data_IF_022333902269
#
_entry.id   IF_022333902269
#
_cell.length_a   1.000
_cell.length_b   1.000
_cell.length_c   1.000
_cell.angle_alpha   90.00
_cell.angle_beta   90.00
_cell.angle_gamma   90.00
#
_symmetry.space_group_name_H-M   'P 1'
#
loop_
_entity.id
_entity.type
_entity.pdbx_description
1 polymer ?
#
# COMPACT_ATOMS: atom_id res chain seq x y z
N UNK A 1 0.95 9.96 -17.21
CA UNK A 1 0.41 9.75 -15.67
C UNK A 1 1.43 8.46 -14.36
N UNK A 2 1.33 7.46 -15.06
CA UNK A 2 2.01 6.55 -13.78
C UNK A 2 3.30 6.55 -13.12
N UNK A 3 3.76 7.35 -14.17
CA UNK A 3 5.54 7.89 -13.61
C UNK A 3 5.14 9.24 -12.81
N UNK A 4 4.23 9.85 -12.18
CA UNK A 4 3.62 10.81 -11.23
C UNK A 4 3.33 10.34 -10.01
N UNK A 5 2.69 8.80 -10.18
CA UNK A 5 1.93 8.40 -8.82
C UNK A 5 3.01 7.32 -8.51
N UNK A 6 4.25 6.97 -8.76
CA UNK A 6 4.67 6.28 -7.95
C UNK A 6 5.03 6.42 -6.74
N UNK A 7 5.41 7.37 -6.07
CA UNK A 7 5.26 7.09 -4.21
C UNK A 7 4.14 6.88 -3.91
N UNK A 8 2.73 7.23 -3.98
CA UNK A 8 1.57 6.84 -4.16
C UNK A 8 1.19 5.64 -4.27
N UNK A 9 1.55 5.01 -5.06
CA UNK A 9 1.75 3.33 -5.50
C UNK A 9 2.40 2.55 -5.02
N UNK A 10 3.60 3.10 -4.57
CA UNK A 10 4.50 2.64 -3.88
C UNK A 10 4.49 2.38 -2.21
N UNK A 11 5.80 3.11 -1.65
CA UNK A 11 6.13 3.33 -0.69
C UNK A 11 4.83 4.26 0.84
N UNK A 12 4.27 4.98 0.08
CA UNK A 12 2.86 6.26 0.40
C UNK A 12 2.10 5.83 0.16
N UNK A 13 2.22 4.20 -0.90
CA UNK A 13 0.81 3.53 -1.29
C UNK A 13 -0.10 2.23 -0.50
N UNK A 14 -1.29 1.67 -1.13
CA UNK A 14 -1.73 0.43 -0.62
C UNK A 14 -1.93 -0.33 -2.29
N UNK A 15 -1.17 -0.27 -2.99
CA UNK A 15 -1.68 -0.52 -4.37
C UNK A 15 -1.19 -1.44 -4.51
N UNK A 16 -2.07 -3.08 -5.07
CA UNK A 16 -1.06 -4.02 -4.50
C UNK A 16 -0.87 -4.98 -5.96
N UNK A 17 -2.18 -4.36 -6.72
CA UNK A 17 -1.65 -4.46 -8.50
C UNK A 17 -2.71 -3.61 -9.03
N UNK A 18 -2.04 -3.51 -10.54
CA UNK A 18 -2.32 -2.15 -11.81
C UNK A 18 -3.45 -2.86 -12.56
N UNK A 19 -4.12 -2.88 -13.07
CA UNK A 19 -5.07 -3.21 -13.90
C UNK A 19 -5.55 -2.29 -15.25
N UNK A 20 -4.72 -1.98 -16.54
CA UNK A 20 -5.09 -0.72 -17.41
C UNK A 20 -6.04 -1.71 -18.07
N UNK A 21 -7.07 -0.98 -18.46
CA UNK A 21 -8.18 -1.58 -19.44
C UNK A 21 -8.31 -0.24 -20.36
N UNK A 22 -7.67 -1.06 -21.61
CA UNK A 22 -8.17 -0.61 -22.76
C UNK A 22 -9.47 -0.77 -23.72
N UNK A 23 -10.13 0.44 -23.41
CA UNK A 23 -11.52 0.46 -24.06
C UNK A 23 -11.70 0.90 -25.98
N UNK A 24 -13.23 0.66 -26.04
CA UNK A 24 -13.20 0.80 -27.86
C UNK A 24 -12.41 0.26 -28.59
N UNK A 25 -11.61 -1.13 -28.32
CA UNK A 25 -10.64 -1.65 -29.50
C UNK A 25 -11.00 -2.25 -30.26
N UNK A 26 -12.66 -1.89 -31.00
CA UNK A 26 -13.41 -2.02 -31.94
C UNK A 26 -13.49 -0.79 -32.97
N UNK A 27 -13.12 0.32 -32.37
CA UNK A 27 -13.78 1.81 -32.91
C UNK A 27 -12.25 1.87 -33.87
N UNK A 28 -12.45 1.42 -34.65
CA UNK A 28 -11.12 1.76 -35.69
C UNK A 28 -11.55 1.73 -36.84
N UNK A 29 -11.06 2.48 -37.75
CA UNK A 29 -11.18 3.62 -39.40
C UNK A 29 -9.99 2.12 -39.87
N UNK A 30 -10.64 1.42 -40.37
CA UNK A 30 -9.64 0.53 -41.49
C UNK A 30 -8.91 1.15 -42.43
N UNK A 31 -9.44 1.51 -43.22
CA UNK A 31 -8.13 2.24 -43.97
C UNK A 31 -7.16 3.26 -43.39
N UNK A 32 -7.40 4.01 -42.49
CA UNK A 32 -6.27 4.30 -41.70
C UNK A 32 -5.39 4.13 -40.75
N UNK A 33 -6.15 2.99 -40.55
CA UNK A 33 -5.24 2.00 -39.47
C UNK A 33 -4.24 1.49 -40.24
N UNK A 34 -4.65 0.42 -41.32
CA UNK A 34 -3.93 -0.19 -41.98
C UNK A 34 -2.42 0.75 -43.15
N UNK A 35 -2.77 2.28 -43.19
CA UNK A 35 -2.26 3.20 -43.87
C UNK A 35 -1.20 3.28 -42.72
N UNK A 36 -1.17 3.48 -41.83
CA UNK A 36 -0.49 4.22 -40.60
C UNK A 36 0.35 3.08 -40.21
N UNK A 37 -0.28 1.71 -39.80
CA UNK A 37 0.31 0.70 -39.16
C UNK A 37 1.62 0.16 -40.24
N UNK A 38 1.80 0.67 -41.53
CA UNK A 38 2.31 0.11 -42.95
C UNK A 38 2.50 -1.70 -42.85
N UNK A 39 1.19 -2.39 -42.48
CA UNK A 39 0.86 -3.69 -42.72
C UNK A 39 1.35 -4.26 -43.54
N UNK A 40 2.07 -5.09 -44.29
CA UNK A 40 1.97 -5.73 -45.24
C UNK A 40 0.53 -6.69 -45.84
N UNK A 41 0.48 -6.21 -47.26
CA UNK A 41 -1.14 -6.80 -47.75
C UNK A 41 -0.88 -8.39 -47.53
N UNK A 42 -0.04 -8.58 -47.60
CA UNK A 42 -0.05 -10.64 -47.41
C UNK A 42 0.10 -10.73 -46.20
N UNK A 43 -0.83 -10.02 -45.01
CA UNK A 43 -0.88 -10.46 -43.54
C UNK A 43 -2.76 -10.31 -43.07
N UNK A 44 -3.28 -9.36 -44.31
CA UNK A 44 -4.22 -8.94 -44.57
C UNK A 44 -5.45 -9.47 -45.16
N UNK A 45 -6.02 -10.38 -45.07
CA UNK A 45 -7.78 -10.74 -45.77
C UNK A 45 -8.39 -9.84 -46.35
N UNK A 46 -8.67 -10.00 -47.78
CA UNK A 46 -9.47 -8.79 -48.33
C UNK A 46 -10.93 -8.85 -48.14
N UNK A 47 -11.26 -10.19 -46.84
CA UNK A 47 -12.68 -10.08 -46.74
C UNK A 47 -13.46 -9.87 -44.83
N UNK A 48 -14.36 -10.22 -44.56
CA UNK A 48 -14.60 -10.22 -43.07
C UNK A 48 -13.58 -10.11 -42.14
N UNK A 49 -12.75 -10.60 -42.03
CA UNK A 49 -11.68 -10.85 -41.03
C UNK A 49 -10.52 -10.16 -41.08
N UNK A 50 -10.54 -9.09 -42.50
CA UNK A 50 -9.44 -7.80 -42.15
C UNK A 50 -10.32 -7.05 -41.51
N UNK A 51 -11.03 -6.81 -40.70
CA UNK A 51 -11.57 -5.79 -39.21
C UNK A 51 -10.95 -6.68 -38.31
N UNK A 52 -11.46 -8.08 -38.25
CA UNK A 52 -10.80 -8.29 -36.90
C UNK A 52 -9.53 -8.69 -36.82
N UNK A 53 -8.73 -8.86 -38.07
CA UNK A 53 -6.93 -8.81 -38.03
C UNK A 53 -6.87 -7.45 -37.92
N UNK A 54 -7.34 -6.70 -38.39
CA UNK A 54 -6.57 -5.09 -37.72
C UNK A 54 -6.77 -4.97 -36.74
N UNK A 55 -8.15 -5.53 -35.37
CA UNK A 55 -8.34 -4.72 -34.15
C UNK A 55 -7.43 -6.01 -33.33
N UNK A 56 -7.07 -7.11 -33.95
CA UNK A 56 -6.40 -8.31 -33.10
C UNK A 56 -4.67 -7.49 -32.87
N UNK A 57 -4.52 -6.81 -34.41
CA UNK A 57 -3.07 -6.55 -34.26
C UNK A 57 -3.19 -4.99 -33.57
N UNK A 58 -3.82 -4.20 -33.89
CA UNK A 58 -3.85 -2.91 -32.87
C UNK A 58 -4.15 -3.13 -31.56
N UNK A 59 -4.43 -4.20 -30.74
CA UNK A 59 -4.58 -4.46 -29.53
C UNK A 59 -3.55 -4.98 -28.96
N UNK A 60 -2.90 -6.01 -29.87
CA UNK A 60 -1.35 -6.43 -29.20
C UNK A 60 -0.15 -5.72 -29.27
N UNK A 61 -0.28 -4.52 -30.12
CA UNK A 61 0.63 -3.65 -30.43
C UNK A 61 0.33 -2.25 -29.10
N UNK A 62 -1.19 -2.23 -29.22
CA UNK A 62 -1.52 -1.78 -27.61
C UNK A 62 -0.63 -1.87 -26.01
N UNK A 63 -0.98 -3.40 -26.35
CA UNK A 63 -0.29 -4.19 -24.70
C UNK A 63 0.78 -4.36 -24.75
N UNK A 64 1.93 -4.56 -26.22
CA UNK A 64 2.91 -4.39 -25.95
C UNK A 64 3.75 -3.08 -25.57
N UNK A 65 2.95 -2.11 -26.10
CA UNK A 65 3.25 -0.29 -25.66
C UNK A 65 3.72 -0.14 -24.29
N UNK A 66 2.12 -0.63 -23.52
CA UNK A 66 2.16 -0.15 -22.09
C UNK A 66 2.73 -1.33 -21.25
N UNK A 67 2.95 -2.69 -22.02
CA UNK A 67 4.01 -3.47 -21.41
C UNK A 67 5.83 -2.91 -21.10
N UNK A 68 5.70 -2.54 -22.21
CA UNK A 68 7.17 -2.31 -22.64
C UNK A 68 7.71 -0.78 -21.95
N UNK A 69 6.30 0.30 -21.80
CA UNK A 69 6.66 1.22 -20.76
C UNK A 69 6.62 1.39 -19.51
N UNK A 70 5.66 0.29 -19.06
CA UNK A 70 6.38 -0.42 -17.86
C UNK A 70 7.50 -0.93 -17.11
N UNK A 71 8.05 -1.80 -18.39
CA UNK A 71 9.26 -2.79 -17.52
C UNK A 71 10.49 -1.24 -17.85
N UNK A 72 10.15 -0.06 -18.55
CA UNK A 72 11.13 0.80 -18.78
C UNK A 72 11.13 1.68 -17.58
N UNK A 73 9.83 1.35 -16.63
CA UNK A 73 9.86 2.42 -15.59
C UNK A 73 10.27 1.95 -13.92
N UNK A 74 10.54 2.69 -13.59
CA UNK A 74 10.53 2.90 -11.98
C UNK A 74 9.87 1.95 -11.18
N UNK A 75 8.61 1.89 -11.74
CA UNK A 75 7.51 1.54 -10.99
C UNK A 75 7.36 -0.07 -11.00
N UNK A 76 8.14 -0.80 -12.27
CA UNK A 76 8.81 -2.26 -12.21
C UNK A 76 9.45 -2.72 -11.07
N UNK A 77 10.15 -2.02 -10.30
CA UNK A 77 10.99 -2.26 -8.90
C UNK A 77 9.75 -2.56 -7.85
N UNK A 78 8.33 -2.18 -8.09
CA UNK A 78 7.36 -2.22 -6.87
C UNK A 78 6.77 -3.16 -7.67
N UNK A 79 6.46 -3.46 -8.40
CA UNK A 79 5.38 -4.39 -9.40
C UNK A 79 6.05 -5.35 -10.26
N UNK A 80 6.88 -6.42 -9.17
CA UNK A 80 7.65 -7.19 -9.54
C UNK A 80 7.19 -8.27 -10.44
N UNK A 81 5.84 -8.47 -10.30
CA UNK A 81 5.32 -10.12 -10.81
C UNK A 81 4.50 -10.02 -11.81
N UNK A 82 3.88 -10.80 -12.43
CA UNK A 82 3.80 -10.93 -13.82
C UNK A 82 2.00 -10.68 -13.28
N UNK A 83 1.55 -11.33 -12.55
CA UNK A 83 0.13 -11.08 -12.06
C UNK A 83 -0.35 -9.78 -11.37
N UNK A 84 0.67 -8.29 -11.32
CA UNK A 84 0.51 -7.68 -10.43
C UNK A 84 0.25 -5.91 -11.38
N UNK A 85 0.33 -6.56 -12.87
CA UNK A 85 0.39 -5.59 -13.76
C UNK A 85 -0.34 -6.17 -15.30
N UNK A 86 -2.06 -6.13 -15.19
CA UNK A 86 -2.04 -6.72 -16.42
C UNK A 86 -2.66 -4.72 -17.20
N UNK A 87 -2.86 -5.87 -18.84
CA UNK A 87 -3.81 -5.10 -19.85
C UNK A 87 -4.39 -5.81 -20.26
N UNK A 88 -5.50 -5.29 -20.24
CA UNK A 88 -6.72 -5.75 -20.99
C UNK A 88 -7.15 -4.69 -22.29
N UNK A 89 -7.55 -5.53 -23.27
CA UNK A 89 -7.96 -4.99 -24.77
C UNK A 89 -9.45 -4.99 -25.02
N UNK A 90 -10.28 -4.81 -23.84
CA UNK A 90 -11.92 -4.71 -24.40
C UNK A 90 -12.38 -4.22 -25.06
N UNK A 91 -13.52 -4.46 -25.95
CA UNK A 91 -14.24 -3.82 -27.05
C UNK A 91 -15.76 -3.57 -26.15
N UNK A 92 -16.45 -2.45 -26.23
CA UNK A 92 -17.43 -1.89 -25.72
C UNK A 92 -18.45 -2.33 -26.39
N UNK A 93 -18.41 -2.25 -28.16
CA UNK A 93 -19.54 -2.99 -28.39
C UNK A 93 -19.50 -4.77 -29.00
N UNK A 94 -18.40 -5.31 -28.77
CA UNK A 94 -18.50 -6.40 -28.53
C UNK A 94 -18.91 -7.40 -27.17
N UNK A 95 -18.60 -6.56 -26.13
CA UNK A 95 -20.00 -6.66 -25.26
C UNK A 95 -21.13 -7.11 -25.65
N UNK A 96 -22.16 -6.33 -26.67
CA UNK A 96 -23.23 -6.20 -27.15
C UNK A 96 -23.90 -6.51 -28.81
N UNK A 97 -22.60 -7.00 -29.11
CA UNK A 97 -22.77 -6.85 -30.64
C UNK A 97 -21.77 -8.24 -30.96
N UNK A 98 -22.46 -9.35 -31.40
CA UNK A 98 -21.77 -10.61 -32.16
C UNK A 98 -21.58 -10.60 -33.53
N UNK A 99 -22.07 -9.20 -34.54
CA UNK A 99 -21.77 -8.82 -35.34
C UNK A 99 -20.19 -8.45 -35.89
N UNK A 100 -19.57 -8.71 -34.97
CA UNK A 100 -17.40 -8.24 -34.65
C UNK A 100 -17.03 -9.30 -35.42
N UNK A 101 -17.45 -10.86 -35.15
CA UNK A 101 -16.66 -11.97 -35.36
C UNK A 101 -15.72 -11.79 -34.83
N UNK A 102 -15.07 -11.49 -33.60
CA UNK A 102 -14.26 -11.73 -32.69
C UNK A 102 -14.79 -12.58 -31.50
N UNK A 103 -14.02 -13.86 -31.38
CA UNK A 103 -14.60 -15.03 -30.71
C UNK A 103 -14.61 -14.47 -29.36
N UNK A 104 -14.95 -14.69 -27.97
CA UNK A 104 -15.45 -14.69 -26.91
C UNK A 104 -13.73 -14.29 -26.39
N UNK A 105 -12.83 -15.51 -26.91
CA UNK A 105 -11.90 -15.32 -25.76
C UNK A 105 -10.60 -14.21 -26.65
N UNK A 106 -10.95 -13.77 -27.74
CA UNK A 106 -10.69 -12.19 -28.16
C UNK A 106 -10.53 -10.75 -27.97
N UNK A 107 -12.04 -10.93 -27.38
CA UNK A 107 -12.22 -9.77 -26.49
C UNK A 107 -11.63 -9.35 -25.29
N UNK A 108 -11.44 -10.07 -24.37
CA UNK A 108 -10.72 -10.35 -23.44
C UNK A 108 -11.30 -10.15 -22.16
N UNK A 109 -12.71 -9.61 -22.61
CA UNK A 109 -13.97 -9.27 -21.43
C UNK A 109 -13.88 -10.56 -20.55
N UNK A 110 -14.04 -11.92 -21.03
CA UNK A 110 -13.97 -13.21 -20.32
C UNK A 110 -13.00 -13.06 -19.01
N UNK A 111 -11.72 -12.82 -19.35
CA UNK A 111 -10.56 -12.63 -18.73
C UNK A 111 -10.58 -11.59 -17.68
N UNK A 112 -11.29 -10.52 -17.92
CA UNK A 112 -11.40 -9.40 -16.91
C UNK A 112 -12.72 -9.83 -16.25
N UNK A 113 -13.31 -10.32 -16.55
CA UNK A 113 -14.82 -10.99 -15.53
C UNK A 113 -14.08 -12.10 -15.02
N UNK A 114 -13.22 -13.10 -14.87
CA UNK A 114 -12.91 -13.82 -14.09
C UNK A 114 -11.50 -12.88 -13.31
N UNK A 115 -10.79 -12.15 -13.56
CA UNK A 115 -9.90 -11.75 -13.05
C UNK A 115 -10.65 -10.56 -11.79
N UNK A 116 -11.66 -10.22 -12.05
CA UNK A 116 -12.73 -9.24 -11.18
C UNK A 116 -13.11 -10.52 -10.33
N UNK A 117 -13.89 -11.07 -10.72
CA UNK A 117 -14.77 -12.60 -9.99
C UNK A 117 -13.45 -13.29 -9.11
N UNK A 118 -11.96 -13.15 -9.78
CA UNK A 118 -11.59 -13.85 -8.48
C UNK A 118 -11.17 -12.67 -7.06
N UNK A 119 -10.95 -11.87 -7.24
CA UNK A 119 -11.11 -10.76 -6.66
C UNK A 119 -11.81 -10.37 -5.39
N UNK A 120 -12.83 -10.26 -5.92
CA UNK A 120 -14.22 -10.60 -5.09
C UNK A 120 -14.60 -11.85 -4.57
N UNK A 121 -14.30 -12.90 -5.27
CA UNK A 121 -14.09 -14.10 -4.27
C UNK A 121 -12.76 -14.39 -3.31
N UNK A 122 -11.70 -13.72 -3.16
CA UNK A 122 -10.46 -13.60 -2.72
C UNK A 122 -10.66 -12.85 -1.28
N UNK A 123 -11.70 -11.35 -1.57
CA UNK A 123 -12.09 -10.51 -0.42
C UNK A 123 -12.83 -11.32 0.77
N UNK A 124 -14.22 -12.23 -0.19
CA UNK A 124 -15.28 -12.32 0.09
C UNK A 124 -14.55 -13.83 0.86
N UNK A 125 -13.68 -14.69 0.88
CA UNK A 125 -13.28 -15.68 1.79
C UNK A 125 -12.12 -15.10 2.48
N UNK A 126 -11.43 -13.93 2.54
CA UNK A 126 -10.81 -13.36 3.75
C UNK A 126 -12.11 -12.96 5.17
N UNK A 127 -13.18 -11.92 4.42
CA UNK A 127 -14.10 -11.81 5.18
C UNK A 127 -14.82 -13.03 5.96
N UNK A 128 -14.87 -13.66 5.26
CA UNK A 128 -15.56 -15.29 5.76
C UNK A 128 -14.99 -16.27 6.92
N UNK A 129 -13.63 -16.03 6.15
CA UNK A 129 -13.01 -16.93 7.48
C UNK A 129 -12.58 -16.24 8.52
N UNK A 130 -12.28 -14.79 8.48
CA UNK A 130 -12.60 -13.88 9.88
C UNK A 130 -13.71 -14.44 10.94
N UNK A 131 -14.79 -14.23 9.86
CA UNK A 131 -16.22 -14.30 10.69
C UNK A 131 -16.35 -15.54 11.51
N UNK A 132 -16.12 -16.83 10.65
CA UNK A 132 -16.16 -17.87 11.04
C UNK A 132 -14.80 -18.25 12.23
N UNK A 133 -13.91 -17.95 12.22
CA UNK A 133 -12.61 -17.85 13.25
C UNK A 133 -12.83 -17.50 14.41
N UNK A 134 -13.97 -15.97 14.22
CA UNK A 134 -14.32 -15.26 15.60
C UNK A 134 -15.50 -16.62 16.45
N UNK A 135 -16.57 -16.94 15.59
CA UNK A 135 -17.17 -17.90 16.13
C UNK A 135 -16.80 -18.98 16.61
N UNK A 136 -15.97 -19.71 16.11
CA UNK A 136 -15.33 -21.05 16.55
C UNK A 136 -14.45 -20.15 17.70
N UNK A 137 -13.49 -18.77 18.08
CA UNK A 137 -13.10 -19.13 19.29
C UNK A 137 -13.75 -18.94 20.36
N UNK A 138 -15.16 -18.02 20.08
CA UNK A 138 -15.77 -18.04 21.04
C UNK A 138 -16.07 -19.58 21.79
N UNK A 139 -16.75 -20.21 20.87
CA UNK A 139 -17.47 -22.01 21.31
C UNK A 139 -16.14 -22.46 21.58
N UNK A 140 -14.68 -22.30 21.46
CA UNK A 140 -13.91 -23.11 21.49
C UNK A 140 -13.88 -22.50 23.05
N UNK A 141 -13.56 -21.27 23.84
CA UNK A 141 -14.15 -20.80 24.96
C UNK A 141 -15.03 -21.48 25.82
N UNK A 142 -16.12 -21.50 25.05
CA UNK A 142 -17.58 -22.29 25.78
C UNK A 142 -17.14 -23.39 26.36
N UNK A 143 -16.56 -24.29 25.37
CA UNK A 143 -16.00 -25.66 25.61
C UNK A 143 -15.26 -26.08 26.08
N UNK A 144 -14.05 -25.44 26.25
CA UNK A 144 -12.88 -25.18 28.04
C UNK A 144 -13.70 -24.86 29.19
N UNK A 145 -15.00 -24.47 29.34
CA UNK A 145 -15.34 -23.91 30.53
C UNK A 145 -16.31 -25.82 31.15
N UNK A 146 -16.65 -26.54 30.27
CA UNK A 146 -17.24 -27.67 30.76
C UNK A 146 -16.16 -29.01 31.52
N UNK A 147 -15.08 -28.65 31.30
CA UNK A 147 -14.39 -29.47 31.08
C UNK A 147 -13.03 -29.51 33.27
N UNK A 148 -13.79 -28.76 33.78
CA UNK A 148 -13.22 -28.27 35.20
C UNK A 148 -12.75 -28.89 36.38
N UNK A 149 -11.65 -30.03 36.33
CA UNK A 149 -11.23 -30.80 36.93
C UNK A 149 -10.18 -30.35 36.96
N UNK A 150 -8.98 -29.45 36.79
CA UNK A 150 -7.67 -28.55 36.63
C UNK A 150 -7.52 -27.62 36.76
N UNK A 151 -7.76 -26.63 37.59
CA UNK A 151 -7.68 -25.53 38.30
C UNK A 151 -6.08 -24.59 38.46
N UNK A 152 -5.29 -25.85 38.94
CA UNK A 152 -3.91 -25.00 39.09
C UNK A 152 -3.14 -25.41 37.47
N UNK A 153 -3.27 -26.03 36.72
CA UNK A 153 -3.25 -26.17 35.56
C UNK A 153 -3.11 -25.07 34.78
N UNK A 154 -4.30 -25.03 34.98
CA UNK A 154 -4.92 -23.39 34.37
C UNK A 154 -4.48 -22.42 34.55
N UNK A 155 -4.14 -22.15 36.11
CA UNK A 155 -3.09 -21.09 36.72
C UNK A 155 -2.04 -20.95 35.67
N UNK A 156 -0.93 -21.93 35.88
CA UNK A 156 0.10 -22.17 35.60
C UNK A 156 0.41 -21.74 34.10
N UNK A 157 -0.54 -22.40 33.25
CA UNK A 157 -0.35 -21.56 31.73
C UNK A 157 -1.08 -20.20 31.53
N UNK A 158 -1.73 -19.78 32.30
CA UNK A 158 -1.92 -17.99 32.20
C UNK A 158 -0.79 -17.19 32.43
N UNK A 159 -0.18 -18.08 33.85
CA UNK A 159 0.87 -17.20 33.60
C UNK A 159 2.15 -17.40 33.13
N UNK A 160 2.41 -18.50 32.51
CA UNK A 160 3.30 -18.74 30.90
C UNK A 160 2.90 -18.13 29.93
N UNK A 161 1.43 -17.99 29.64
CA UNK A 161 1.04 -16.71 28.63
C UNK A 161 1.36 -15.26 28.96
N UNK A 162 0.98 -14.99 29.82
CA UNK A 162 1.55 -13.67 30.66
C UNK A 162 3.06 -13.29 30.14
N UNK A 163 3.97 -14.71 30.77
CA UNK A 163 5.00 -14.25 30.62
C UNK A 163 5.81 -13.93 29.29
N UNK A 164 5.17 -15.07 27.98
CA UNK A 164 5.37 -15.07 26.65
C UNK A 164 4.97 -13.65 26.16
N UNK A 165 3.58 -13.09 26.46
CA UNK A 165 3.27 -11.69 26.09
C UNK A 165 4.61 -11.48 26.44
N UNK A 166 5.02 -10.71 27.30
CA UNK A 166 6.20 -9.80 27.84
C UNK A 166 7.40 -10.33 26.82
N UNK A 167 8.04 -11.17 26.64
CA UNK A 167 9.00 -11.61 26.07
C UNK A 167 8.94 -11.40 24.61
N UNK A 168 7.61 -11.32 23.78
CA UNK A 168 7.32 -11.43 22.94
C UNK A 168 7.53 -10.07 22.30
N UNK A 169 6.84 -9.29 23.46
CA UNK A 169 6.52 -7.55 23.72
C UNK A 169 8.40 -6.83 23.44
N UNK A 170 9.03 -7.53 23.99
CA UNK A 170 10.19 -7.30 24.40
C UNK A 170 11.38 -7.31 22.80
N UNK A 171 11.34 -8.57 22.30
CA UNK A 171 11.64 -8.55 20.99
C UNK A 171 11.21 -7.95 19.99
N UNK A 172 9.79 -7.62 19.83
CA UNK A 172 9.07 -6.58 18.74
C UNK A 172 9.97 -5.17 19.58
N UNK A 173 10.07 -4.76 20.52
CA UNK A 173 11.00 -3.39 20.83
C UNK A 173 11.69 -3.75 20.05
N UNK A 174 13.20 -4.68 20.52
CA UNK A 174 14.22 -4.50 19.66
C UNK A 174 14.61 -3.86 18.24
N UNK A 175 13.33 -4.84 17.82
CA UNK A 175 13.51 -4.73 16.68
C UNK A 175 12.69 -3.44 15.87
N UNK A 176 11.85 -2.88 16.60
CA UNK A 176 11.71 -1.29 16.04
C UNK A 176 12.64 -0.42 16.65
N UNK A 177 13.14 -0.71 17.18
CA UNK A 177 14.82 0.31 17.94
C UNK A 177 15.81 0.01 16.55
N UNK A 178 15.77 -0.84 16.17
CA UNK A 178 16.95 -0.98 15.17
C UNK A 178 16.28 -0.36 13.96
N UNK A 179 15.07 -0.06 13.48
CA UNK A 179 14.32 0.46 12.68
C UNK A 179 14.57 1.62 12.37
N UNK A 180 14.12 2.03 13.91
CA UNK A 180 14.31 3.44 14.36
C UNK A 180 15.73 3.88 13.77
N UNK A 181 16.27 3.31 14.39
CA UNK A 181 18.01 3.93 14.02
C UNK A 181 18.35 3.77 12.80
N UNK A 182 17.76 2.94 11.23
CA UNK A 182 18.16 2.81 10.10
C UNK A 182 17.66 4.06 9.75
N UNK A 183 16.78 4.64 10.29
CA UNK A 183 15.46 5.66 9.35
C UNK A 183 15.82 6.57 9.99
N UNK A 184 16.97 6.94 11.44
CA UNK A 184 17.07 8.29 11.80
C UNK A 184 18.65 8.47 10.88
N UNK A 185 19.57 7.74 10.70
CA UNK A 185 20.61 7.71 9.63
C UNK A 185 20.45 8.20 8.57
N UNK A 186 19.30 7.31 7.87
CA UNK A 186 19.02 7.95 6.52
C UNK A 186 18.32 9.31 5.86
N UNK A 187 17.61 9.80 6.86
CA UNK A 187 16.76 10.63 6.83
C UNK A 187 18.01 11.81 7.33
N UNK A 188 18.75 11.78 8.14
CA UNK A 188 20.38 12.55 8.35
C UNK A 188 21.22 12.93 7.54
N UNK A 189 21.64 11.73 6.76
CA UNK A 189 21.99 11.84 5.32
C UNK A 189 20.54 12.77 4.20
N UNK A 190 19.93 12.39 4.48
CA UNK A 190 18.63 12.88 3.61
C UNK A 190 18.92 14.34 3.82
N UNK A 191 18.72 14.86 5.09
CA UNK A 191 18.64 15.84 5.25
C UNK A 191 20.32 16.90 4.84
N UNK A 192 20.99 16.44 4.98
CA UNK A 192 22.48 16.68 4.60
C UNK A 192 22.92 17.43 3.32
N UNK A 193 22.46 16.26 2.27
CA UNK A 193 22.23 16.60 0.96
C UNK A 193 20.87 17.61 0.54
N UNK A 194 19.82 16.97 1.15
CA UNK A 194 18.66 18.47 0.66
C UNK A 194 19.63 19.89 1.14
N UNK A 195 19.90 20.41 2.21
CA UNK A 195 20.84 21.41 2.52
C UNK A 195 21.76 22.24 1.20
N UNK A 196 22.36 21.35 1.24
CA UNK A 196 23.42 21.37 -0.17
C UNK A 196 23.08 21.56 -1.56
N UNK A 197 21.59 20.93 -1.51
CA UNK A 197 21.09 20.92 -3.23
C UNK A 197 19.75 21.68 -3.17
N UNK A 198 19.50 22.07 -2.65
CA UNK A 198 17.88 22.26 -2.10
C UNK A 198 17.51 23.98 -3.00
N UNK A 199 18.80 24.99 -2.78
CA UNK A 199 18.45 26.33 -3.39
C UNK A 199 19.06 25.92 -4.80
N UNK A 200 19.99 25.41 -5.35
CA UNK A 200 20.02 24.95 -6.87
C UNK A 200 18.89 24.24 -7.72
N UNK A 201 18.38 23.28 -6.78
CA UNK A 201 17.70 22.34 -7.48
C UNK A 201 15.98 23.85 -7.12
N UNK A 202 15.81 24.62 -6.19
CA UNK A 202 14.52 25.40 -6.51
C UNK A 202 14.52 26.26 -7.51
N UNK A 203 15.87 27.29 -7.45
CA UNK A 203 16.35 28.08 -8.89
C UNK A 203 16.11 27.17 -10.28
N UNK A 204 16.56 25.82 -10.36
CA UNK A 204 16.71 25.25 -11.74
C UNK A 204 15.04 24.91 -12.02
N UNK A 205 13.95 24.84 -10.85
CA UNK A 205 12.77 23.99 -11.30
C UNK A 205 11.86 25.63 -11.22
N UNK A 206 11.90 26.74 -10.96
CA UNK A 206 11.57 27.90 -11.40
C UNK A 206 12.05 28.55 -12.41
N UNK A 207 13.49 28.64 -12.80
CA UNK A 207 13.45 29.18 -14.03
C UNK A 207 13.06 28.76 -15.39
N UNK A 208 13.04 29.55 -16.02
CA UNK A 208 11.90 29.66 -17.17
C UNK A 208 13.12 29.07 -18.41
N UNK A 209 12.72 27.67 -18.81
CA UNK A 209 13.58 26.84 -19.89
C UNK A 209 12.80 27.45 -21.25
N UNK A 210 11.71 28.26 -21.23
CA UNK A 210 11.09 28.36 -22.83
C UNK A 210 10.53 29.94 -22.90
N UNK A 211 11.00 30.34 -24.26
CA UNK A 211 10.84 32.25 -24.04
C UNK A 211 9.99 33.10 -24.00
N UNK A 212 9.75 33.38 -22.65
CA UNK A 212 9.33 34.56 -22.76
C UNK A 212 7.71 34.62 -22.56
N UNK A 213 6.84 34.26 -22.53
CA UNK A 213 5.29 34.53 -22.88
C UNK A 213 4.94 32.90 -21.84
N UNK A 214 3.91 33.58 -20.90
CA UNK A 214 3.31 33.05 -19.87
C UNK A 214 3.99 32.14 -18.85
N UNK A 215 4.61 32.09 -17.98
CA UNK A 215 5.46 31.41 -17.33
C UNK A 215 5.41 32.19 -16.42
N UNK A 216 4.88 33.41 -15.98
CA UNK A 216 4.68 34.17 -14.53
C UNK A 216 3.03 33.77 -14.18
N UNK A 217 2.15 33.77 -15.03
CA UNK A 217 0.63 32.78 -14.61
C UNK A 217 1.05 31.14 -14.44
N UNK A 218 1.83 30.85 -15.04
CA UNK A 218 2.44 29.18 -14.05
C UNK A 218 2.92 29.24 -12.46
N UNK A 219 3.98 30.02 -12.45
CA UNK A 219 4.71 30.39 -10.99
C UNK A 219 3.55 31.21 -10.13
N UNK A 220 2.85 31.56 -11.08
CA UNK A 220 1.88 32.53 -10.07
C UNK A 220 0.41 30.95 -9.55
N UNK A 221 0.05 30.52 -10.08
CA UNK A 221 -0.48 29.63 -10.33
C UNK A 221 0.01 28.36 -9.04
N UNK A 222 1.44 27.51 -9.32
CA UNK A 222 2.54 27.20 -8.84
C UNK A 222 2.00 27.73 -7.21
N UNK A 223 2.04 28.77 -6.89
CA UNK A 223 2.39 29.69 -6.13
C UNK A 223 0.68 29.60 -4.83
N UNK A 224 -0.01 29.69 -5.82
CA UNK A 224 -1.55 29.97 -5.41
C UNK A 224 -1.85 28.32 -4.99
N UNK A 225 -1.09 27.22 -5.40
CA UNK A 225 -1.76 25.80 -4.79
C UNK A 225 -0.36 25.32 -4.21
N UNK A 226 0.07 26.34 -3.21
CA UNK A 226 1.14 25.35 -2.43
C UNK A 226 1.98 24.97 -3.24
N UNK A 227 2.58 25.40 -4.33
CA UNK A 227 4.39 25.18 -4.71
C UNK A 227 3.78 23.57 -5.53
N UNK A 228 2.83 23.38 -5.91
CA UNK A 228 2.62 22.76 -7.18
C UNK A 228 1.65 22.56 -8.30
N UNK A 229 2.16 22.59 -9.49
CA UNK A 229 1.06 23.09 -10.73
C UNK A 229 1.20 22.19 -11.84
N UNK A 230 0.14 21.49 -12.09
CA UNK A 230 -0.41 20.60 -13.25
C UNK A 230 -0.95 21.33 -14.17
N UNK A 231 -0.17 21.30 -15.46
CA UNK A 231 -0.54 21.51 -16.76
C UNK A 231 -1.52 20.74 -16.83
N UNK A 232 -2.50 20.80 -17.66
CA UNK A 232 -3.74 20.12 -18.84
C UNK A 232 -2.51 19.90 -20.21
N UNK A 233 -1.86 20.30 -20.53
CA UNK A 233 -1.38 20.37 -21.95
C UNK A 233 0.59 20.10 -22.25
N UNK A 234 0.54 19.69 -20.83
CA UNK A 234 2.32 19.42 -20.71
C UNK A 234 2.32 18.27 -19.57
N UNK A 235 2.90 17.14 -20.16
CA UNK A 235 3.40 15.56 -19.34
C UNK A 235 4.54 16.04 -18.28
N UNK A 236 4.23 17.56 -17.78
CA UNK A 236 5.15 17.93 -16.88
C UNK A 236 4.23 18.56 -15.29
N UNK A 237 4.69 17.69 -14.45
CA UNK A 237 4.21 18.38 -12.98
C UNK A 237 5.21 19.28 -12.23
N UNK A 238 5.00 20.43 -12.10
CA UNK A 238 6.55 21.69 -11.15
C UNK A 238 6.02 21.35 -10.00
N UNK A 239 6.09 20.29 -9.13
CA UNK A 239 6.18 20.57 -7.90
C UNK A 239 7.57 20.87 -7.07
N UNK A 240 7.37 22.23 -6.50
CA UNK A 240 8.26 22.16 -5.99
C UNK A 240 8.94 21.60 -4.55
N UNK A 241 7.21 21.30 -3.62
CA UNK A 241 8.10 20.57 -2.49
C UNK A 241 8.32 19.23 -2.32
N UNK A 242 8.09 18.36 -3.72
CA UNK A 242 8.53 17.03 -4.31
C UNK A 242 9.65 17.33 -4.20
N UNK A 243 10.55 18.05 -5.47
CA UNK A 243 11.82 18.45 -5.93
C UNK A 243 12.96 18.88 -4.43
N UNK A 244 11.92 19.85 -3.28
CA UNK A 244 12.66 19.71 -1.74
C UNK A 244 12.76 18.64 -1.07
N UNK A 245 11.37 17.77 -1.24
CA UNK A 245 11.34 16.44 -0.82
C UNK A 245 12.80 15.09 -1.42
N UNK A 246 12.88 15.39 -1.89
CA UNK A 246 13.78 14.49 -3.28
C UNK A 246 14.73 13.51 -2.14
N UNK A 247 15.82 14.21 -1.61
CA UNK A 247 16.65 13.44 -1.02
C UNK A 247 16.51 12.93 0.23
N UNK A 248 15.31 13.44 1.12
CA UNK A 248 14.57 12.62 2.04
C UNK A 248 14.17 11.27 1.79
N UNK A 249 13.46 11.34 0.64
CA UNK A 249 12.23 10.38 -0.31
C UNK A 249 13.78 9.17 -0.39
N UNK A 250 14.46 10.32 -1.12
CA UNK A 250 15.83 8.90 -1.99
C UNK A 250 16.27 7.71 -0.92
N UNK A 251 16.82 8.50 0.36
CA UNK A 251 17.95 7.73 1.37
C UNK A 251 16.86 7.29 1.97
N UNK A 252 15.68 7.56 2.30
CA UNK A 252 14.81 6.45 2.79
C UNK A 252 14.47 5.32 2.12
N UNK A 253 13.95 5.39 1.08
CA UNK A 253 13.16 4.77 0.22
C UNK A 253 13.79 3.35 0.25
N UNK A 254 14.46 2.54 -0.05
CA UNK A 254 15.03 1.26 -0.12
C UNK A 254 14.72 0.96 1.47
N UNK A 255 14.97 1.21 2.24
CA UNK A 255 14.29 0.60 3.62
C UNK A 255 13.46 0.51 3.94
N UNK A 256 12.97 1.23 3.45
CA UNK A 256 11.00 2.07 3.64
C UNK A 256 10.25 0.74 2.83
N UNK A 257 10.72 0.48 1.61
CA UNK A 257 10.50 -0.49 1.19
C UNK A 257 10.49 -2.21 1.37
N UNK A 258 11.49 -2.04 2.37
CA UNK A 258 11.85 -3.53 3.17
C UNK A 258 10.82 -3.54 4.11
N UNK A 259 10.81 -2.94 5.43
CA UNK A 259 10.10 -2.37 6.14
C UNK A 259 8.49 -2.62 6.21
N UNK A 260 8.27 -1.94 4.69
CA UNK A 260 6.86 -1.94 4.21
C UNK A 260 5.92 -2.07 3.02
N UNK A 261 7.11 -3.44 2.61
CA UNK A 261 6.69 -3.58 1.37
C UNK A 261 5.12 -3.71 0.93
N UNK A 262 5.23 -3.09 -0.19
CA UNK A 262 3.51 -3.36 -1.20
C UNK A 262 3.21 -4.70 -1.47
N UNK A 263 4.01 -5.86 -1.88
CA UNK A 263 3.57 -6.98 -2.09
C UNK A 263 4.65 -8.17 -1.12
N UNK A 264 4.09 -9.37 -1.17
CA UNK A 264 5.00 -9.94 -0.11
C UNK A 264 5.40 -9.78 0.87
N UNK A 265 6.03 -10.71 1.38
CA UNK A 265 6.66 -10.27 2.91
C UNK A 265 8.03 -10.25 3.09
N UNK A 266 8.95 -9.26 3.54
CA UNK A 266 10.64 -9.32 3.98
C UNK A 266 10.58 -9.85 4.98
N UNK A 267 12.59 -9.90 5.24
CA UNK A 267 12.85 -10.31 6.67
C UNK A 267 12.23 -8.76 7.60
N UNK A 268 12.85 -8.08 7.04
CA UNK A 268 12.58 -6.72 7.44
C UNK A 268 11.18 -6.00 7.83
N UNK A 269 10.46 -6.96 7.39
CA UNK A 269 9.17 -6.50 7.18
C UNK A 269 8.20 -6.34 8.50
N UNK A 270 7.63 -4.88 8.68
CA UNK A 270 6.77 -5.40 10.07
C UNK A 270 5.72 -6.31 10.03
N UNK A 271 5.17 -6.77 8.98
CA UNK A 271 3.89 -7.59 8.39
C UNK A 271 4.40 -8.44 8.86
N UNK A 272 5.87 -8.86 8.78
CA UNK A 272 6.15 -10.52 8.81
C UNK A 272 6.73 -10.64 11.06
N UNK A 273 7.29 -9.40 11.09
CA UNK A 273 7.49 -9.56 12.53
C UNK A 273 6.13 -9.91 13.21
N UNK A 274 5.31 -9.23 12.78
CA UNK A 274 3.63 -8.82 13.37
C UNK A 274 3.31 -10.72 13.13
N UNK A 275 3.45 -11.30 12.16
CA UNK A 275 3.06 -12.77 11.98
C UNK A 275 3.63 -13.59 12.86
N UNK A 276 5.08 -13.28 13.13
CA UNK A 276 5.87 -13.94 13.99
C UNK A 276 5.82 -14.18 15.26
N UNK A 277 5.17 -12.57 15.97
CA UNK A 277 4.60 -12.62 16.86
C UNK A 277 4.16 -13.83 17.57
N UNK A 278 4.41 -14.47 18.63
CA UNK A 278 3.45 -15.05 19.46
C UNK A 278 3.56 -15.19 20.69
N UNK A 279 2.47 -15.22 21.60
CA UNK A 279 2.71 -16.09 23.13
C UNK A 279 2.42 -17.68 23.37
N UNK A 280 2.12 -17.93 22.11
CA UNK A 280 2.29 -19.57 22.26
C UNK A 280 3.13 -20.34 21.33
N UNK A 281 3.90 -20.79 21.99
CA UNK A 281 5.47 -21.77 21.98
C UNK A 281 4.52 -23.09 21.19
N UNK A 282 5.52 -23.56 20.29
CA UNK A 282 5.55 -24.67 19.78
C UNK A 282 5.83 -25.75 20.50
N UNK A 283 6.21 -25.66 21.80
CA UNK A 283 6.30 -26.80 22.54
C UNK A 283 5.36 -27.31 23.53
N UNK A 284 4.58 -27.89 22.43
CA UNK A 284 4.11 -29.56 22.97
C UNK A 284 3.25 -30.28 21.92
N UNK A 285 3.21 -31.13 21.03
CA UNK A 285 2.70 -31.83 19.93
C UNK A 285 1.16 -31.73 20.70
N UNK A 286 0.66 -32.47 22.05
CA UNK A 286 -0.45 -32.26 22.64
C UNK A 286 -0.62 -31.52 24.30
N UNK A 287 -1.30 -30.86 24.05
CA UNK A 287 -1.81 -30.14 25.47
C UNK A 287 -2.38 -31.21 26.23
N UNK A 288 -1.54 -31.22 26.96
CA UNK A 288 -1.78 -32.76 27.88
C UNK A 288 -3.55 -32.50 28.36
N UNK A 289 -3.87 -31.72 28.14
CA UNK A 289 -5.33 -31.75 28.80
C UNK A 289 -6.31 -30.90 27.31
N UNK A 290 -7.59 -31.42 27.42
CA UNK A 290 -8.45 -31.02 26.57
C UNK A 290 -9.01 -29.69 26.90
N UNK A 291 -9.13 -28.98 28.08
CA UNK A 291 -9.07 -27.58 28.52
C UNK A 291 -8.30 -26.94 27.99
N UNK A 292 -6.56 -27.18 28.34
CA UNK A 292 -5.43 -26.70 27.30
C UNK A 292 -5.52 -26.26 25.67
N UNK A 293 -6.26 -27.22 25.62
CA UNK A 293 -6.09 -27.66 24.18
C UNK A 293 -7.35 -25.83 23.42
N UNK A 294 -8.61 -26.19 24.09
CA UNK A 294 -9.54 -25.33 23.76
C UNK A 294 -8.90 -23.94 24.22
N UNK A 295 -8.33 -23.44 25.58
CA UNK A 295 -7.87 -22.25 25.20
C UNK A 295 -6.54 -22.00 24.89
N UNK A 296 -5.86 -22.56 24.18
CA UNK A 296 -4.74 -22.45 23.35
C UNK A 296 -5.32 -22.15 22.09
N UNK A 297 -6.38 -22.71 21.43
CA UNK A 297 -7.26 -22.40 20.16
C UNK A 297 -8.04 -21.33 20.32
N UNK A 298 -8.77 -20.62 21.40
CA UNK A 298 -9.37 -19.44 21.80
C UNK A 298 -8.06 -18.49 21.66
N UNK A 299 -7.18 -18.49 22.64
CA UNK A 299 -6.21 -18.00 22.37
C UNK A 299 -5.13 -17.83 21.01
N UNK A 300 -5.19 -18.51 19.84
CA UNK A 300 -4.67 -18.58 19.18
C UNK A 300 -5.41 -17.66 18.01
N UNK A 301 -6.59 -18.27 17.87
CA UNK A 301 -7.24 -17.21 17.31
C UNK A 301 -7.97 -16.02 17.68
N UNK A 302 -8.25 -15.50 18.75
CA UNK A 302 -7.83 -14.20 18.96
C UNK A 302 -6.16 -13.15 18.70
N UNK A 303 -5.41 -13.94 18.66
CA UNK A 303 -4.14 -13.54 18.07
C UNK A 303 -4.21 -13.25 16.60
N UNK A 304 -4.62 -14.38 16.12
CA UNK A 304 -4.36 -14.17 14.31
C UNK A 304 -5.90 -13.48 14.10
N UNK A 305 -6.80 -12.84 14.63
CA UNK A 305 -7.36 -11.81 14.31
C UNK A 305 -7.13 -10.59 14.43
N UNK A 306 -6.31 -10.25 15.86
CA UNK A 306 -5.52 -9.25 16.02
C UNK A 306 -4.56 -8.79 15.21
N UNK A 307 -3.61 -9.95 14.82
CA UNK A 307 -2.46 -9.53 13.58
C UNK A 307 -3.58 -8.93 12.34
N UNK A 308 -4.20 -9.76 11.85
CA UNK A 308 -5.13 -9.22 10.91
C UNK A 308 -5.69 -7.82 10.62
N UNK A 309 -5.97 -7.32 12.22
CA UNK A 309 -6.34 -6.06 12.11
C UNK A 309 -5.41 -5.54 12.06
N UNK A 310 -4.18 -5.37 12.78
CA UNK A 310 -2.65 -4.74 12.81
C UNK A 310 -2.59 -4.58 11.27
N UNK A 311 -2.50 -5.61 10.35
CA UNK A 311 -2.06 -5.51 9.04
C UNK A 311 -2.70 -4.52 8.07
N UNK A 312 -4.01 -4.30 8.55
CA UNK A 312 -4.97 -2.89 7.94
C UNK A 312 -4.41 -1.71 8.32
N UNK A 313 -4.08 -1.70 9.84
CA UNK A 313 -3.47 -0.13 10.39
C UNK A 313 -2.18 0.12 9.88
N UNK A 314 -1.17 -0.87 9.63
CA UNK A 314 0.02 -0.81 9.12
C UNK A 314 0.22 -0.05 8.17
N UNK A 315 -0.91 -0.43 7.10
CA UNK A 315 -0.91 -0.31 5.73
C UNK A 315 -1.08 1.31 5.40
N UNK A 316 -2.38 1.93 6.62
CA UNK A 316 -2.45 3.29 6.66
C UNK A 316 -1.17 4.09 7.52
N UNK A 317 -1.01 3.79 8.67
CA UNK A 317 0.27 4.49 8.83
C UNK A 317 0.82 4.54 8.57
N UNK A 318 1.83 3.62 7.49
CA UNK A 318 2.68 3.74 6.68
C UNK A 318 2.74 4.80 5.72
N UNK A 319 1.35 4.77 4.86
CA UNK A 319 1.22 6.24 4.31
C UNK A 319 1.46 7.32 5.25
N UNK A 320 1.01 7.78 6.23
CA UNK A 320 1.10 9.18 6.86
C UNK A 320 2.61 9.34 7.28
N UNK A 321 3.35 8.01 7.81
CA UNK A 321 4.89 8.15 8.04
C UNK A 321 5.31 8.94 6.43
N UNK A 322 5.18 8.39 5.70
CA UNK A 322 5.97 8.67 4.25
C UNK A 322 5.82 9.50 3.68
N UNK A 323 4.16 10.48 3.92
CA UNK A 323 4.01 11.19 3.08
C UNK A 323 4.36 12.81 4.08
N UNK A 324 4.49 12.05 5.83
CA UNK A 324 5.10 13.56 6.43
C UNK A 324 6.03 14.35 5.80
N UNK A 325 7.09 14.07 5.57
CA UNK A 325 7.91 14.62 4.55
C UNK A 325 7.76 15.79 3.73
N UNK A 326 7.22 15.71 2.79
CA UNK A 326 6.31 16.82 1.47
C UNK A 326 5.55 17.49 2.79
N UNK A 327 4.60 17.19 3.59
CA UNK A 327 3.48 17.45 4.30
C UNK A 327 4.57 18.93 5.57
N UNK A 328 5.01 18.41 6.01
CA UNK A 328 6.17 19.28 6.96
C UNK A 328 6.66 20.37 5.77
N UNK A 329 7.21 20.00 4.82
CA UNK A 329 7.80 21.14 3.91
C UNK A 329 6.78 21.73 3.34
N UNK A 330 5.53 21.78 2.82
CA UNK A 330 4.18 21.99 2.33
C UNK A 330 4.04 23.32 3.79
N UNK A 331 4.44 22.72 4.81
CA UNK A 331 3.75 23.65 6.19
C UNK A 331 4.93 24.64 6.01
N UNK A 332 6.20 24.10 6.35
CA UNK A 332 6.81 25.42 6.48
C UNK A 332 6.93 26.57 5.04
N UNK A 333 6.38 26.03 3.83
CA UNK A 333 6.66 27.25 2.74
C UNK A 333 5.58 27.57 2.92
N UNK A 334 4.46 27.27 3.72
CA UNK A 334 2.84 28.14 3.20
C UNK A 334 3.03 29.44 3.28
N UNK A 335 3.92 30.04 4.11
CA UNK A 335 3.63 31.61 4.04
C UNK A 335 4.26 32.12 3.02
N UNK A 336 5.29 31.64 2.61
CA UNK A 336 6.02 31.89 1.32
C UNK A 336 5.35 32.04 0.37
N UNK A 337 4.61 30.85 -0.14
CA UNK A 337 3.76 30.17 -1.51
C UNK A 337 2.63 31.85 -1.26
N UNK A 338 2.12 31.90 -0.18
CA UNK A 338 0.67 32.87 0.35
C UNK A 338 1.16 34.51 -0.28
N UNK A 339 2.45 35.04 0.21
CA UNK A 339 3.03 35.89 -0.01
C UNK A 339 3.76 35.81 -1.74
N UNK A 340 4.35 34.81 -2.02
CA UNK A 340 4.43 35.24 -3.76
C UNK A 340 3.48 34.86 -4.64
N UNK A 341 2.05 34.14 -4.12
CA UNK A 341 0.82 34.29 -4.81
C UNK A 341 0.06 35.97 -4.88
N UNK A 342 0.77 36.85 -4.16
CA UNK A 342 -0.02 37.98 -3.98
C UNK A 342 0.34 39.28 -4.36
N UNK A 343 2.11 38.93 -4.83
CA UNK A 343 2.75 39.86 -6.01
C UNK A 343 2.04 40.02 -6.93
N UNK A 344 1.83 41.46 -7.63
CA UNK A 344 1.49 42.03 -8.19
C UNK A 344 2.59 43.04 -9.14
N UNK A 345 2.12 43.42 -10.42
CA UNK A 345 2.58 44.65 -10.73
C UNK A 345 3.87 44.31 -11.76
N UNK A 346 5.01 45.37 -12.35
CA UNK A 346 5.95 45.05 -12.99
C UNK A 346 7.14 44.24 -12.45
N UNK A 347 7.56 43.49 -12.79
CA UNK A 347 8.89 42.94 -12.70
C UNK A 347 8.48 41.65 -11.29
N UNK A 348 7.12 41.01 -11.04
CA UNK A 348 6.44 40.02 -10.31
C UNK A 348 6.86 38.75 -10.77
N UNK A 349 7.47 38.29 -11.44
CA UNK A 349 8.18 37.24 -12.01
C UNK A 349 9.52 37.07 -11.30
N UNK A 350 10.22 37.96 -11.11
CA UNK A 350 11.48 38.43 -10.44
C UNK A 350 11.28 38.20 -9.13
N UNK A 351 10.23 39.06 -8.75
CA UNK A 351 10.02 39.62 -6.62
C UNK A 351 9.73 38.12 -6.55
N UNK A 352 8.43 36.99 -7.17
CA UNK A 352 8.59 35.30 -6.98
C UNK A 352 9.65 34.93 -6.75
N UNK A 353 10.35 34.90 -7.78
CA UNK A 353 11.55 34.19 -7.77
C UNK A 353 12.37 33.95 -6.66
N UNK A 354 12.46 35.34 -6.50
CA UNK A 354 13.39 35.57 -5.47
C UNK A 354 13.17 35.19 -3.69
N UNK A 355 11.55 35.40 -3.66
CA UNK A 355 11.03 35.18 -2.58
C UNK A 355 11.18 33.99 -2.31
N UNK A 356 10.82 32.56 -3.68
CA UNK A 356 11.00 31.19 -3.36
C UNK A 356 12.28 30.69 -2.62
N UNK A 357 13.33 31.50 -3.42
CA UNK A 357 14.64 31.04 -3.57
C UNK A 357 15.25 31.68 -2.39
N UNK A 358 15.11 32.66 -1.75
CA UNK A 358 15.60 33.26 -0.50
C UNK A 358 14.50 32.73 0.62
N UNK A 359 13.63 32.26 0.77
CA UNK A 359 12.60 31.15 1.57
C UNK A 359 13.28 30.28 2.01
N UNK A 360 14.00 29.46 0.69
CA UNK A 360 14.15 28.24 0.94
C UNK A 360 15.73 28.19 1.39
N UNK A 361 16.40 29.31 1.27
CA UNK A 361 18.14 29.62 1.47
C UNK A 361 17.66 29.88 3.73
N UNK A 362 17.17 30.11 3.46
CA UNK A 362 17.07 30.65 5.21
C UNK A 362 16.53 29.52 5.61
N UNK A 363 15.25 28.83 5.26
CA UNK A 363 14.88 27.70 5.94
C UNK A 363 15.24 26.54 6.06
N UNK A 364 16.27 26.24 4.87
CA UNK A 364 16.88 25.23 4.70
C UNK A 364 17.04 24.30 5.51
N UNK A 365 17.84 24.39 6.86
CA UNK A 365 18.36 23.86 8.00
C UNK A 365 17.01 23.65 9.00
N UNK A 366 16.34 24.22 9.24
CA UNK A 366 15.37 24.11 9.89
C UNK A 366 14.09 23.15 9.64
N UNK A 367 13.67 23.44 7.98
CA UNK A 367 12.90 22.86 7.70
C UNK A 367 13.23 21.19 6.78
N UNK A 368 14.02 20.65 6.66
CA UNK A 368 14.56 19.28 6.66
C UNK A 368 14.76 18.84 7.97
N UNK A 369 15.35 19.30 8.93
CA UNK A 369 15.36 18.61 10.24
C UNK A 369 13.81 18.76 10.65
N UNK A 370 12.93 19.66 10.63
CA UNK A 370 11.80 19.03 11.29
C UNK A 370 10.89 18.41 10.42
N UNK A 371 11.34 17.94 9.01
CA UNK A 371 10.76 16.97 8.36
C UNK A 371 11.10 15.62 8.56
N UNK A 372 12.88 15.84 9.16
CA UNK A 372 13.08 14.09 9.37
C UNK A 372 12.27 14.21 10.80
N UNK A 373 12.55 15.25 11.85
CA UNK A 373 11.32 15.01 13.14
C UNK A 373 10.57 14.08 13.06
N UNK A 374 9.68 14.85 12.36
CA UNK A 374 8.21 14.17 12.12
C UNK A 374 8.32 13.01 11.72
N UNK A 375 8.65 12.35 10.97
CA UNK A 375 8.62 10.67 10.13
C UNK A 375 9.67 10.42 11.33
N UNK A 376 10.29 10.42 11.90
CA UNK A 376 10.54 9.51 13.27
C UNK A 376 9.49 9.50 14.71
N UNK A 377 9.27 10.58 14.76
CA UNK A 377 7.65 10.55 15.58
C UNK A 377 6.78 10.23 15.37
N UNK A 378 5.90 9.96 13.89
CA UNK A 378 5.14 8.82 13.42
C UNK A 378 5.42 7.83 13.74
N UNK A 379 6.72 7.60 13.29
CA UNK A 379 7.22 6.16 13.17
C UNK A 379 7.28 5.58 14.51
N UNK A 380 7.24 6.10 15.66
CA UNK A 380 7.44 6.35 17.41
C UNK A 380 5.99 6.13 17.72
N UNK A 381 5.49 6.85 17.27
CA UNK A 381 3.47 6.54 17.66
C UNK A 381 3.20 5.47 17.19
N UNK A 382 3.79 5.26 15.65
CA UNK A 382 3.16 4.05 14.96
C UNK A 382 3.95 2.83 15.57
N UNK A 383 4.83 2.79 16.40
CA UNK A 383 5.63 1.19 17.01
C UNK A 383 4.68 1.70 18.17
N UNK A 384 4.13 2.53 19.18
CA UNK A 384 3.82 2.30 20.56
C UNK A 384 2.66 1.81 20.28
N UNK A 385 1.84 2.26 19.24
CA UNK A 385 0.71 1.76 19.04
C UNK A 385 -0.03 0.32 18.61
N UNK A 386 1.34 0.06 17.88
CA UNK A 386 1.17 -1.97 17.55
C UNK A 386 1.51 -2.74 18.76
N UNK A 387 2.56 -1.87 19.64
CA UNK A 387 2.90 -2.90 20.96
C UNK A 387 1.35 -2.48 21.71
N UNK A 388 1.05 -1.59 22.27
CA UNK A 388 -0.12 -1.55 23.05
C UNK A 388 -0.96 -2.04 23.08
N UNK A 389 -1.28 -2.03 21.39
CA UNK A 389 -2.26 -2.79 21.05
C UNK A 389 -2.46 -4.20 21.32
N UNK A 390 -1.51 -4.83 20.85
CA UNK A 390 -0.65 -6.23 21.47
C UNK A 390 -1.12 -6.89 22.30
N UNK A 391 -0.27 -5.68 23.27
CA UNK A 391 -0.35 -6.05 25.11
C UNK A 391 -1.75 -6.06 25.53
N UNK A 392 -2.19 -4.92 25.01
CA UNK A 392 -3.60 -4.57 25.82
C UNK A 392 -4.63 -5.48 25.53
N UNK A 393 -4.79 -6.26 23.93
CA UNK A 393 -5.91 -7.12 23.48
C UNK A 393 -5.80 -8.31 23.99
N UNK A 394 -4.12 -8.54 23.94
CA UNK A 394 -3.89 -10.31 24.44
C UNK A 394 -3.88 -10.40 25.74
N UNK A 395 -3.40 -9.11 26.52
CA UNK A 395 -3.72 -9.36 28.00
C UNK A 395 -5.11 -9.47 28.38
N UNK A 396 -6.09 -8.80 28.17
CA UNK A 396 -7.53 -9.17 27.97
C UNK A 396 -7.99 -9.90 27.66
N UNK A 397 -7.58 -11.36 26.39
CA UNK A 397 -7.84 -11.95 25.76
C UNK A 397 -7.37 -13.38 26.88
N UNK A 398 -6.15 -13.34 27.33
CA UNK A 398 -5.52 -14.56 28.60
C UNK A 398 -6.68 -14.28 29.85
N UNK A 399 -6.95 -12.41 30.01
CA UNK A 399 -7.77 -12.90 31.44
C UNK A 399 -9.03 -13.08 31.31
N UNK A 400 -9.71 -13.04 29.80
CA UNK A 400 -11.08 -13.70 29.92
C UNK A 400 -11.09 -15.06 29.79
N UNK A 401 -10.19 -16.25 29.22
CA UNK A 401 -10.21 -17.41 29.32
C UNK A 401 -9.95 -18.05 30.50
N UNK A 402 -9.37 -16.88 31.61
CA UNK A 402 -9.31 -17.49 33.19
C UNK A 402 -10.48 -17.21 34.07
N UNK A 403 -11.84 -15.84 33.62
CA UNK A 403 -12.36 -15.89 34.09
C UNK A 403 -14.05 -16.26 33.60
N UNK A 404 -13.91 -17.46 32.35
CA UNK A 404 -15.45 -17.82 31.90
C UNK A 404 -15.36 -19.04 32.98
N UNK A 405 -14.71 -19.77 33.55
CA UNK A 405 -14.37 -20.98 34.64
C UNK A 405 -15.37 -20.92 35.64
N UNK A 406 -16.40 -19.86 36.08
CA UNK A 406 -17.02 -20.25 37.33
C UNK A 406 -18.62 -19.45 37.50
N UNK A 407 -19.55 -19.83 36.04
CA UNK A 407 -20.77 -19.10 36.23
C UNK A 407 -21.69 -19.31 34.99
N UNK A 408 -21.39 -20.62 33.82
CA UNK A 408 -22.80 -20.94 33.61
C UNK A 408 -23.09 -22.20 32.83
N UNK A 409 -24.11 -22.75 32.71
CA UNK A 409 -24.52 -23.72 32.47
C UNK A 409 -24.43 -24.67 31.30
N UNK A 410 -23.77 -25.75 31.67
CA UNK A 410 -23.08 -26.53 30.23
C UNK A 410 -24.10 -26.28 29.00
N UNK A 411 -23.19 -26.29 28.14
CA UNK A 411 -23.72 -26.01 26.99
C UNK A 411 -22.53 -26.51 25.66
N UNK A 412 -22.95 -28.16 25.07
CA UNK A 412 -22.09 -29.17 24.53
C UNK A 412 -22.31 -27.70 23.14
N UNK A 413 -21.27 -27.84 22.33
CA UNK A 413 -20.98 -27.07 21.28
C UNK A 413 -20.02 -27.65 20.30
N UNK A 414 -20.03 -28.94 20.63
CA UNK A 414 -18.77 -29.80 19.38
C UNK A 414 -19.63 -30.14 18.44
N UNK A 415 -20.44 -30.35 18.08
CA UNK A 415 -21.09 -30.17 16.89
C UNK A 415 -20.83 -29.01 16.12
N UNK A 416 -20.80 -28.04 16.67
CA UNK A 416 -20.94 -26.73 15.88
C UNK A 416 -19.28 -25.98 15.68
N UNK A 417 -18.23 -26.18 16.53
CA UNK A 417 -17.16 -26.27 16.36
C UNK A 417 -16.81 -27.16 15.25
N UNK A 418 -16.98 -28.59 15.32
CA UNK A 418 -16.41 -29.55 13.76
C UNK A 418 -17.36 -28.70 12.32
N UNK A 419 -18.25 -28.12 12.64
CA UNK A 419 -18.91 -27.43 11.27
C UNK A 419 -18.17 -26.31 11.27
N UNK A 420 -18.00 -25.62 12.18
CA UNK A 420 -17.35 -24.34 11.46
C UNK A 420 -15.55 -25.29 10.89
N UNK A 421 -14.71 -26.32 11.45
CA UNK A 421 -14.02 -26.67 11.30
C UNK A 421 -13.97 -26.79 9.98
N UNK A 422 -15.06 -27.65 9.24
CA UNK A 422 -15.56 -28.18 7.52
C UNK A 422 -15.65 -26.49 6.93
N UNK A 423 -16.37 -25.73 7.56
CA UNK A 423 -16.23 -24.47 6.56
C UNK A 423 -14.88 -23.45 6.32
N UNK A 424 -14.01 -23.59 7.51
CA UNK A 424 -12.81 -23.68 7.01
C UNK A 424 -11.65 -23.94 6.45
N UNK A 425 -12.11 -25.44 6.06
CA UNK A 425 -11.43 -26.21 5.41
C UNK A 425 -11.76 -26.12 3.71
N UNK A 426 -13.37 -25.57 3.57
CA UNK A 426 -13.60 -25.60 2.39
C UNK A 426 -13.63 -23.91 1.77
N UNK A 427 -12.90 -22.82 3.04
CA UNK A 427 -12.54 -21.48 2.66
C UNK A 427 -11.08 -21.16 2.23
N UNK A 428 -9.88 -22.85 2.92
CA UNK A 428 -8.69 -23.01 2.16
C UNK A 428 -8.20 -23.06 0.88
N UNK A 429 -9.47 -23.48 0.27
CA UNK A 429 -9.53 -24.04 -1.39
C UNK A 429 -9.89 -22.71 -2.21
#
# INVERSE_FOLDING_TARGET
MLKHCIEELGPGGKCKSINFICTKTDDINLGAYIRSARLPRDQIPEDKDQKKTCILHRNEHAKTRVKEKFENSDIKKIFNTDNQFQVFTVSSNAFFDNSLNLESSETEIPKLQDDLRNLNKSINIELTREYVNKAKGVLSLIHSDQLDNDKKVMEMKVIEFKKNLKESLIELEKYFKSIYKDLEQHLSKGVEESVNSCVASTKKLIASNKEGRGFHKILRALCKNYGCYWSKNWDVVLDLNKSLAKHLHKNIYDDFCKIFPVTGKTEKSVQEQTDKFSIIQSDSAYPRSDILHHIHNFIKIEETKLKAALHRDIVDKKKDIYSSIQITIVNEMASCYQQAAAVRGTGSMKKMQDLLINTVDQKKEDMFEKAKTEVLKKFNHFKMDIKSTLENELQETIERSHTQTSKKKWMDVSREIEELERLLDHLSD
#
